data_IF_359520406959
#
_entry.id   IF_359520406959
#
_cell.length_a   1.000
_cell.length_b   1.000
_cell.length_c   1.000
_cell.angle_alpha   90.00
_cell.angle_beta   90.00
_cell.angle_gamma   90.00
#
_symmetry.space_group_name_H-M   'P 1'
#
loop_
_entity.id
_entity.type
_entity.pdbx_description
1 polymer ?
#
# COMPACT_ATOMS: atom_id res chain seq x y z
N UNK A 1 -10.61 11.96 20.48
CA UNK A 1 -10.03 12.38 19.96
C UNK A 1 -8.51 12.76 20.62
N UNK A 2 -8.68 13.41 22.02
CA UNK A 2 -7.46 13.58 22.22
C UNK A 2 -6.65 12.35 23.14
N UNK A 3 -7.64 11.47 23.48
CA UNK A 3 -7.08 10.55 24.21
C UNK A 3 -6.31 9.55 23.25
N UNK A 4 -6.58 9.15 22.07
CA UNK A 4 -6.23 8.48 21.29
C UNK A 4 -4.52 8.75 21.24
N UNK A 5 -4.57 9.92 20.59
CA UNK A 5 -3.46 10.63 20.42
C UNK A 5 -2.29 11.06 21.21
N UNK A 6 -2.85 10.38 22.24
CA UNK A 6 -1.42 9.98 23.61
C UNK A 6 -1.04 8.67 23.89
N UNK A 7 -1.29 8.06 22.84
CA UNK A 7 -1.51 6.59 23.46
C UNK A 7 -0.32 6.29 22.61
N UNK A 8 1.00 5.22 23.43
CA UNK A 8 2.08 4.80 23.01
C UNK A 8 1.63 4.26 21.42
N UNK A 9 0.83 3.91 20.92
CA UNK A 9 0.35 3.29 19.34
C UNK A 9 0.55 4.45 18.50
N UNK A 10 0.19 5.79 18.83
CA UNK A 10 0.00 6.79 17.91
C UNK A 10 2.09 7.29 18.31
N UNK A 11 2.46 7.42 19.38
CA UNK A 11 3.80 7.98 19.09
C UNK A 11 4.49 6.52 18.39
N UNK A 12 4.57 5.36 18.46
CA UNK A 12 5.03 4.51 18.07
C UNK A 12 4.97 4.36 16.55
N UNK A 13 3.78 4.89 15.96
CA UNK A 13 2.92 4.87 14.15
C UNK A 13 4.15 6.05 13.98
N UNK A 14 4.24 7.28 14.65
CA UNK A 14 4.34 8.67 14.03
C UNK A 14 6.09 8.68 14.26
N UNK A 15 6.73 7.56 15.04
CA UNK A 15 7.89 7.07 15.42
C UNK A 15 8.68 6.33 14.16
N UNK A 16 7.79 5.63 13.67
CA UNK A 16 8.37 4.67 11.76
C UNK A 16 7.96 5.58 10.82
N UNK A 17 6.91 6.48 11.30
CA UNK A 17 7.21 7.81 9.71
C UNK A 17 8.32 8.72 9.88
N UNK A 18 8.69 8.52 11.08
CA UNK A 18 10.27 9.50 11.00
C UNK A 18 11.24 8.63 10.79
N UNK A 19 11.14 7.33 11.16
CA UNK A 19 12.66 6.54 10.60
C UNK A 19 12.35 6.43 9.33
N UNK A 20 11.14 6.01 8.86
CA UNK A 20 11.45 5.83 7.17
C UNK A 20 11.51 7.50 6.34
N UNK A 21 11.06 8.54 7.28
CA UNK A 21 11.66 10.13 6.51
C UNK A 21 13.39 10.22 6.45
N UNK A 22 14.03 9.57 7.79
CA UNK A 22 14.95 9.28 7.81
C UNK A 22 15.88 8.40 7.13
N UNK A 23 15.55 7.46 6.86
CA UNK A 23 16.29 6.62 6.21
C UNK A 23 16.41 7.03 4.42
N UNK A 24 16.11 8.09 3.84
CA UNK A 24 16.29 8.58 2.71
C UNK A 24 16.65 10.01 2.45
N UNK A 25 17.07 10.71 3.72
CA UNK A 25 17.57 11.52 4.01
C UNK A 25 18.95 12.14 2.87
N UNK A 26 19.34 12.62 1.91
CA UNK A 26 20.18 12.64 1.34
C UNK A 26 20.28 11.95 0.34
N UNK A 27 19.55 11.00 0.12
CA UNK A 27 19.62 9.67 -1.20
C UNK A 27 18.49 10.43 -2.21
N UNK A 28 19.19 9.37 -3.43
CA UNK A 28 18.12 9.41 -4.32
C UNK A 28 16.95 8.23 -4.30
N UNK A 29 16.05 8.68 -5.27
CA UNK A 29 15.38 7.06 -5.32
C UNK A 29 15.90 6.35 -6.04
N UNK A 30 16.95 7.11 -6.89
CA UNK A 30 17.76 5.91 -7.94
C UNK A 30 19.00 4.85 -7.08
N UNK A 31 19.18 5.69 -5.77
CA UNK A 31 20.34 5.17 -5.36
C UNK A 31 20.16 3.29 -4.82
N UNK A 32 21.29 2.65 -4.97
CA UNK A 32 21.23 1.45 -4.52
C UNK A 32 20.61 1.14 -3.01
N UNK A 33 19.98 0.34 -2.70
CA UNK A 33 19.63 0.14 -0.76
C UNK A 33 19.20 -1.25 -0.42
N UNK A 34 19.31 -1.93 0.40
CA UNK A 34 19.19 -3.28 0.99
C UNK A 34 17.65 -3.52 0.22
N UNK A 35 16.98 -4.59 0.24
CA UNK A 35 16.17 -5.28 -0.22
C UNK A 35 16.01 -6.69 -0.10
N UNK A 36 15.02 -6.91 1.40
CA UNK A 36 14.54 -8.47 2.01
C UNK A 36 13.79 -8.90 0.90
N UNK A 37 13.87 -10.42 1.04
CA UNK A 37 12.44 -11.04 0.24
C UNK A 37 11.14 -10.33 0.32
N UNK A 38 10.89 -10.16 1.70
CA UNK A 38 9.57 -9.65 2.23
C UNK A 38 9.03 -8.12 1.05
N UNK A 39 10.68 -7.80 1.32
CA UNK A 39 10.44 -6.16 0.27
C UNK A 39 10.03 -6.55 -1.20
N UNK A 40 10.79 -7.38 -1.43
CA UNK A 40 11.02 -7.84 -3.08
C UNK A 40 9.62 -8.49 -3.30
N UNK A 41 8.99 -9.07 -2.68
CA UNK A 41 7.64 -9.83 -2.68
C UNK A 41 6.52 -8.81 -2.49
N UNK A 42 6.68 -8.06 -1.68
CA UNK A 42 5.72 -6.35 -1.74
C UNK A 42 5.53 -5.91 -3.30
N UNK A 43 7.15 -5.66 -3.28
CA UNK A 43 7.01 -4.96 -4.94
C UNK A 43 6.20 -6.08 -5.95
N UNK A 44 5.86 -7.22 -6.30
CA UNK A 44 5.60 -7.77 -6.90
C UNK A 44 4.29 -8.06 -6.68
N UNK A 45 3.47 -7.98 -5.81
CA UNK A 45 2.54 -7.41 -4.82
C UNK A 45 1.60 -6.31 -5.78
N UNK A 46 2.34 -5.39 -5.61
CA UNK A 46 1.81 -4.16 -6.28
C UNK A 46 2.31 -4.02 -7.73
N UNK A 47 3.17 -4.77 -8.56
CA UNK A 47 3.03 -5.02 -9.98
C UNK A 47 1.77 -5.69 -10.17
N UNK A 48 1.50 -6.97 -9.40
CA UNK A 48 0.13 -7.71 -9.75
C UNK A 48 -0.98 -6.88 -10.17
N UNK A 49 -1.16 -5.68 -9.17
CA UNK A 49 -2.10 -5.23 -8.83
C UNK A 49 -2.30 -3.89 -9.68
N UNK A 50 -1.10 -3.46 -10.43
CA UNK A 50 -0.34 -2.49 -11.69
C UNK A 50 -1.23 -3.33 -13.07
N UNK A 51 -0.34 -4.48 -13.19
CA UNK A 51 -0.94 -5.42 -14.01
C UNK A 51 -2.48 -5.59 -14.58
N UNK A 52 -3.64 -5.70 -12.96
CA UNK A 52 -4.69 -5.65 -13.42
C UNK A 52 -5.51 -4.32 -13.96
N UNK A 53 -4.79 -3.25 -13.96
CA UNK A 53 -5.00 -2.29 -14.72
C UNK A 53 -4.77 -2.28 -16.48
N UNK A 54 -4.33 -2.80 -16.78
CA UNK A 54 -4.39 -3.68 -18.28
C UNK A 54 -4.94 -4.44 -18.43
N UNK A 55 -5.56 -5.43 -17.46
CA UNK A 55 -6.67 -6.39 -17.58
C UNK A 55 -8.12 -5.72 -17.48
N UNK A 56 -8.79 -4.74 -16.81
CA UNK A 56 -9.65 -3.80 -16.62
C UNK A 56 -9.51 -2.98 -17.37
N UNK A 57 -9.66 -2.84 -18.27
CA UNK A 57 -9.55 -1.73 -19.10
C UNK A 57 -10.76 -0.62 -18.82
N UNK A 58 -10.70 0.80 -19.03
CA UNK A 58 -11.38 1.69 -18.96
C UNK A 58 -12.60 1.82 -19.67
N UNK A 59 -13.80 2.21 -18.67
CA UNK A 59 -14.98 1.68 -19.79
C UNK A 59 -16.11 2.96 -20.29
N UNK A 60 -15.97 3.20 -21.62
CA UNK A 60 -16.59 4.23 -22.45
C UNK A 60 -17.92 4.76 -21.44
N UNK A 61 -17.47 6.44 -20.67
CA UNK A 61 -18.46 6.55 -20.52
C UNK A 61 -18.83 8.01 -20.29
N UNK A 62 -19.97 8.63 -20.23
CA UNK A 62 -20.22 10.22 -20.50
C UNK A 62 -19.74 10.49 -19.30
N UNK A 63 -19.44 10.26 -18.03
CA UNK A 63 -19.04 11.15 -16.86
C UNK A 63 -18.13 11.54 -17.02
N UNK A 64 -17.25 12.94 -16.27
CA UNK A 64 -16.19 13.84 -16.05
C UNK A 64 -15.40 12.65 -15.15
N UNK A 65 -16.56 12.18 -13.58
CA UNK A 65 -15.51 11.30 -12.58
C UNK A 65 -15.22 10.56 -13.52
N UNK A 66 -14.88 9.46 -11.87
CA UNK A 66 -13.99 8.29 -12.21
C UNK A 66 -14.54 7.07 -12.86
N UNK A 67 -13.73 6.41 -13.35
CA UNK A 67 -14.43 4.85 -14.26
C UNK A 67 -14.79 3.77 -13.26
N UNK A 68 -15.95 3.90 -13.79
CA UNK A 68 -16.38 2.18 -12.88
C UNK A 68 -15.64 1.32 -13.54
N UNK A 69 -14.89 1.22 -13.78
CA UNK A 69 -13.80 -0.09 -14.25
C UNK A 69 -13.05 -0.44 -13.00
N UNK A 70 -12.34 0.66 -11.70
CA UNK A 70 -11.89 0.79 -11.13
C UNK A 70 -12.64 0.15 -10.17
N UNK A 71 -14.61 -0.02 -10.18
CA UNK A 71 -14.75 -0.90 -9.32
C UNK A 71 -14.77 -2.51 -9.23
N UNK A 72 -14.39 -3.34 -10.63
CA UNK A 72 -14.25 -4.02 -11.28
C UNK A 72 -12.88 -4.20 -10.91
N UNK A 73 -11.78 -3.10 -11.14
CA UNK A 73 -10.31 -3.65 -10.29
C UNK A 73 -10.36 -3.68 -8.96
N UNK A 74 -11.05 -2.90 -7.88
CA UNK A 74 -11.46 -3.08 -6.25
C UNK A 74 -11.96 -3.90 -5.72
N UNK A 75 -13.07 -4.92 -6.97
CA UNK A 75 -13.65 -6.16 -6.22
C UNK A 75 -12.75 -6.63 -6.35
N UNK A 76 -12.17 -7.00 -7.53
CA UNK A 76 -10.71 -7.65 -7.87
C UNK A 76 -10.08 -7.96 -6.53
N UNK A 77 -9.58 -6.70 -6.52
CA UNK A 77 -8.12 -6.41 -5.22
C UNK A 77 -9.03 -7.08 -3.82
N UNK A 78 -10.18 -7.11 -3.58
CA UNK A 78 -10.97 -7.55 -1.90
C UNK A 78 -10.60 -8.88 -2.05
N UNK A 79 -11.23 -9.44 -3.31
CA UNK A 79 -11.29 -10.99 -3.58
C UNK A 79 -9.92 -11.87 -3.71
N UNK A 80 -8.53 -10.85 -4.07
CA UNK A 80 -7.11 -11.62 -3.61
C UNK A 80 -6.20 -11.12 -2.96
N UNK A 81 -6.85 -10.43 -2.19
CA UNK A 81 -6.06 -9.44 -0.90
C UNK A 81 -5.70 -10.61 -0.14
N UNK A 82 -6.00 -11.25 0.65
CA UNK A 82 -5.84 -12.82 1.42
C UNK A 82 -4.69 -13.29 0.46
N UNK A 83 -5.15 -13.90 -0.26
CA UNK A 83 -3.92 -15.27 -1.13
C UNK A 83 -2.54 -13.70 -1.44
N UNK A 84 -2.39 -12.55 -1.76
CA UNK A 84 -1.46 -11.92 -1.65
C UNK A 84 -0.80 -11.69 -0.47
N UNK A 85 -1.62 -11.56 0.53
CA UNK A 85 -0.42 -11.36 1.67
C UNK A 85 -0.07 -12.62 2.20
N UNK A 86 -0.55 -13.85 1.91
CA UNK A 86 -0.42 -15.28 2.05
C UNK A 86 1.37 -15.93 1.31
N UNK A 87 0.99 -15.09 0.14
CA UNK A 87 2.67 -14.95 -0.87
C UNK A 87 3.62 -15.08 0.55
N UNK A 88 3.70 -13.82 0.97
CA UNK A 88 4.95 -13.46 2.17
C UNK A 88 5.14 -13.88 3.63
N UNK A 89 3.46 -14.08 3.52
CA UNK A 89 3.80 -14.62 4.66
C UNK A 89 3.95 -15.50 5.88
N UNK A 90 4.76 -15.89 6.41
CA UNK A 90 5.49 -17.46 7.21
C UNK A 90 4.42 -17.80 7.97
N UNK A 91 4.32 -19.29 8.17
CA UNK A 91 3.29 -19.86 8.81
C UNK A 91 2.76 -19.26 9.74
N UNK A 92 3.36 -19.39 10.89
CA UNK A 92 3.31 -18.69 11.87
C UNK A 92 2.36 -17.37 12.04
N UNK A 93 2.77 -16.82 11.16
CA UNK A 93 2.07 -15.12 11.05
C UNK A 93 1.15 -15.33 10.43
N UNK A 94 0.48 -15.94 9.45
CA UNK A 94 -0.75 -16.21 8.59
C UNK A 94 -2.28 -16.08 9.13
N UNK A 95 -2.43 -15.86 10.64
CA UNK A 95 -3.42 -15.58 10.64
C UNK A 95 -3.82 -13.98 11.46
N UNK A 96 -2.27 -13.38 10.86
CA UNK A 96 -2.36 -11.97 10.98
C UNK A 96 -3.04 -11.26 9.44
N UNK A 97 -3.68 -12.33 8.87
CA UNK A 97 -3.93 -11.85 7.38
C UNK A 97 -5.93 -10.97 8.36
N UNK A 98 -6.05 -11.04 9.01
CA UNK A 98 -7.30 -10.46 9.36
C UNK A 98 -7.03 -9.11 9.64
N UNK A 99 -6.28 -8.70 10.31
CA UNK A 99 -5.68 -7.48 10.47
C UNK A 99 -5.17 -6.52 9.56
N UNK A 100 -4.19 -7.29 8.80
CA UNK A 100 -3.60 -7.04 7.46
C UNK A 100 -3.93 -6.59 6.52
N UNK A 101 -5.09 -7.62 6.29
CA UNK A 101 -5.97 -7.09 4.92
C UNK A 101 -7.01 -5.92 4.66
N UNK A 102 -7.79 -5.65 5.81
CA UNK A 102 -8.47 -4.55 5.74
C UNK A 102 -7.66 -3.09 5.64
N UNK A 103 -6.39 -3.14 6.19
CA UNK A 103 -5.38 -1.89 6.02
C UNK A 103 -5.13 -1.77 4.59
N UNK A 104 -4.79 -3.00 3.87
CA UNK A 104 -4.09 -3.20 2.95
C UNK A 104 -5.13 -2.29 1.77
N UNK A 105 -6.47 -3.26 2.02
CA UNK A 105 -7.51 -2.91 0.89
C UNK A 105 -7.75 -1.42 1.01
N UNK A 106 -8.17 -0.69 1.97
CA UNK A 106 -8.53 0.48 2.47
C UNK A 106 -7.25 1.62 2.07
N UNK A 107 -6.24 1.16 1.54
CA UNK A 107 -4.70 1.70 0.89
C UNK A 107 -5.18 2.16 -0.35
N UNK A 108 -6.23 2.23 -1.30
CA UNK A 108 -5.74 2.37 -2.85
C UNK A 108 -7.42 2.93 -3.34
N UNK A 109 -8.19 3.57 -2.15
CA UNK A 109 -9.16 4.54 -2.16
C UNK A 109 -10.14 3.84 -2.04
N UNK A 110 -11.73 4.19 -2.63
CA UNK A 110 -12.75 4.32 -2.26
C UNK A 110 -13.80 3.85 -3.53
N UNK A 111 -13.78 2.57 -3.68
CA UNK A 111 -14.94 2.08 -4.89
C UNK A 111 -16.03 2.59 -5.04
N UNK A 112 -16.92 3.25 -3.77
CA UNK A 112 -18.06 3.84 -4.12
C UNK A 112 -18.24 5.35 -4.72
N UNK A 113 -17.15 6.12 -3.57
CA UNK A 113 -17.25 7.57 -4.06
C UNK A 113 -15.86 8.22 -5.09
N UNK A 114 -15.22 6.53 -5.99
CA UNK A 114 -14.21 7.30 -6.92
C UNK A 114 -13.28 8.08 -6.75
N UNK A 115 -12.75 7.74 -4.96
CA UNK A 115 -11.89 9.03 -4.46
C UNK A 115 -10.16 8.39 -4.27
N UNK A 116 -9.65 9.19 -3.97
CA UNK A 116 -8.63 8.93 -3.04
C UNK A 116 -7.88 9.99 -2.32
N UNK A 117 -7.04 9.76 -1.14
CA UNK A 117 -6.86 10.83 -0.13
C UNK A 117 -5.77 10.73 0.67
N UNK A 118 -5.25 11.51 1.25
CA UNK A 118 -4.78 10.88 2.33
C UNK A 118 -4.86 9.90 3.60
N UNK A 119 -6.31 9.81 3.61
CA UNK A 119 -6.62 8.49 4.49
C UNK A 119 -6.10 7.38 4.06
N UNK A 120 -6.37 6.94 2.94
CA UNK A 120 -5.65 5.58 2.12
C UNK A 120 -4.16 5.71 2.24
N UNK A 121 -3.27 6.82 2.10
CA UNK A 121 -2.04 6.82 2.37
C UNK A 121 -1.97 6.41 3.90
N UNK A 122 -2.63 6.96 4.70
CA UNK A 122 -2.45 6.66 6.10
C UNK A 122 -2.08 5.01 6.30
N UNK A 123 -3.71 4.84 5.81
CA UNK A 123 -3.69 3.09 5.75
C UNK A 123 -2.86 2.51 5.33
N UNK A 124 -2.18 2.62 4.16
CA UNK A 124 -1.19 1.92 3.52
C UNK A 124 -0.09 1.96 4.25
N UNK A 125 0.59 3.20 5.22
CA UNK A 125 1.42 3.43 6.19
C UNK A 125 1.57 2.16 7.26
N UNK A 126 -0.26 2.27 7.78
CA UNK A 126 -0.54 1.87 8.62
C UNK A 126 -0.49 -0.08 8.01
N UNK A 127 -0.47 -0.34 6.92
CA UNK A 127 0.06 -1.36 6.80
C UNK A 127 1.70 -2.35 6.78
N UNK A 128 2.03 -1.12 6.20
CA UNK A 128 3.48 -0.89 6.15
C UNK A 128 4.59 -1.15 7.54
N UNK A 129 4.03 -0.49 8.58
CA UNK A 129 4.24 -0.10 10.05
C UNK A 129 3.45 -1.69 10.62
N UNK A 130 2.21 -2.35 10.83
CA UNK A 130 2.06 -3.44 11.29
C UNK A 130 2.82 -4.30 10.49
N UNK A 131 3.44 -4.80 9.30
CA UNK A 131 4.46 -5.89 8.91
C UNK A 131 6.08 -5.32 9.57
N UNK A 132 6.43 -4.43 10.07
CA UNK A 132 7.46 -4.02 10.69
C UNK A 132 7.21 -4.26 12.03
N UNK A 133 6.15 -4.58 12.73
CA UNK A 133 5.68 -4.29 14.08
C UNK A 133 5.87 -6.22 14.08
N UNK A 134 5.45 -6.47 13.26
CA UNK A 134 5.37 -8.66 13.17
C UNK A 134 7.40 -9.11 12.63
N UNK A 135 8.12 -7.79 12.42
CA UNK A 135 9.25 -8.57 12.19
C UNK A 135 9.83 -8.55 10.56
N UNK A 136 8.53 -8.97 9.78
CA UNK A 136 8.69 -8.87 8.24
C UNK A 136 9.57 -7.97 7.87
N UNK A 137 9.74 -6.75 7.69
CA UNK A 137 10.33 -5.31 7.27
C UNK A 137 11.03 -4.74 8.45
N UNK A 138 12.43 -4.52 8.49
CA UNK A 138 13.10 -3.79 9.18
C UNK A 138 13.98 -2.70 8.99
N UNK A 139 14.75 -2.15 10.14
CA UNK A 139 15.21 -0.98 9.29
C UNK A 139 16.10 -0.79 8.18
N UNK A 140 16.68 -1.63 7.90
CA UNK A 140 17.71 -1.76 6.72
C UNK A 140 16.66 -1.90 5.15
N UNK A 141 15.90 -2.38 5.43
CA UNK A 141 14.60 -2.37 4.02
C UNK A 141 14.21 -1.18 4.30
N UNK A 142 13.95 0.01 5.23
CA UNK A 142 13.51 1.37 5.22
C UNK A 142 13.65 2.17 4.04
N UNK A 143 14.41 2.30 3.40
CA UNK A 143 15.16 3.01 2.50
C UNK A 143 14.46 2.45 1.26
N UNK A 144 14.28 1.62 1.23
CA UNK A 144 13.88 0.63 -0.39
C UNK A 144 12.05 0.67 -0.01
N UNK A 145 11.38 0.48 1.00
CA UNK A 145 10.27 0.85 1.41
C UNK A 145 9.67 2.24 1.13
N UNK A 146 10.24 2.94 1.28
CA UNK A 146 10.35 4.75 0.36
C UNK A 146 10.18 4.97 -0.74
N UNK A 147 11.75 4.02 -0.88
CA UNK A 147 11.92 4.57 -2.95
C UNK A 147 11.66 3.70 -3.81
N UNK A 148 10.83 2.55 -3.62
CA UNK A 148 10.30 1.05 -4.36
C UNK A 148 8.83 0.98 -3.80
N UNK A 149 8.66 0.91 -2.82
CA UNK A 149 7.17 0.35 -2.08
C UNK A 149 6.28 1.61 -2.11
N UNK A 150 6.18 2.73 -1.70
CA UNK A 150 5.78 3.37 -1.16
C UNK A 150 6.01 4.32 -2.86
N UNK A 151 6.56 4.98 -3.73
CA UNK A 151 6.55 5.27 -5.15
C UNK A 151 5.49 4.28 -5.90
N UNK A 152 5.45 3.14 -6.33
CA UNK A 152 5.07 2.08 -6.65
C UNK A 152 3.56 2.20 -6.52
N UNK A 153 3.22 2.50 -5.20
CA UNK A 153 1.52 2.81 -4.33
C UNK A 153 1.09 4.32 -4.85
N UNK A 154 2.11 5.51 -4.98
CA UNK A 154 1.93 6.47 -5.62
C UNK A 154 1.16 6.27 -6.69
N UNK A 155 2.12 5.95 -7.81
CA UNK A 155 2.05 5.61 -9.24
C UNK A 155 0.98 4.83 -9.44
N UNK A 156 0.47 3.77 -8.88
CA UNK A 156 -0.76 3.15 -9.06
C UNK A 156 -2.27 4.04 -8.58
N UNK A 157 -2.27 4.71 -7.63
CA UNK A 157 -2.78 5.22 -7.48
C UNK A 157 -3.18 6.30 -8.28
N UNK A 158 -2.24 7.39 -8.57
CA UNK A 158 -2.34 7.58 -9.47
C UNK A 158 -2.71 7.78 -10.90
N UNK A 159 -2.23 6.61 -11.47
CA UNK A 159 -2.81 5.96 -12.73
C UNK A 159 -4.61 5.29 -12.87
N UNK A 160 -4.25 4.65 -11.88
CA UNK A 160 -5.68 3.76 -11.45
C UNK A 160 -6.61 4.95 -10.81
N UNK A 161 -6.55 5.72 -10.94
CA UNK A 161 -7.81 7.07 -10.16
C UNK A 161 -7.82 8.02 -11.29
N UNK A 162 -6.65 8.44 -11.57
CA UNK A 162 -6.45 10.08 -12.21
C UNK A 162 -6.22 9.80 -13.95
N UNK A 163 -5.95 9.02 -14.09
CA UNK A 163 -5.26 9.16 -15.61
C UNK A 163 -5.67 7.63 -16.56
N UNK A 164 -5.98 6.57 -16.04
CA UNK A 164 -6.23 5.62 -17.00
C UNK A 164 -7.40 5.78 -17.18
N UNK A 165 -8.64 5.82 -15.43
CA UNK A 165 -9.37 5.76 -15.38
C UNK A 165 -10.50 7.15 -15.80
N UNK A 166 -9.69 8.22 -16.49
CA UNK A 166 -10.63 9.55 -16.44
C UNK A 166 -10.92 10.03 -18.42
#
# INVERSE_FOLDING_TARGET
MTHFLKTDTVNNFIGFIVSLSESIRKKKLSDPCHESETLTSICSVLDTLFNWIDEIPPIQQAGRFGNYAYRDWYDRLLAQSEALMLNFLPEDLKCSTVELVPYFTDSFGNSIRLDYGTGHEVNFTAWLYCLAKIGLLKEEDYQAVVSRVFINQFLLCDFSIFVVFF
#
